data_IF_664735816231
#
_entry.id   IF_664735816231
#
_cell.length_a   1.000
_cell.length_b   1.000
_cell.length_c   1.000
_cell.angle_alpha   90.00
_cell.angle_beta   90.00
_cell.angle_gamma   90.00
#
_symmetry.space_group_name_H-M   'P 1'
#
loop_
_entity.id
_entity.type
_entity.pdbx_description
1 polymer ?
#
# COMPACT_ATOMS: atom_id res chain seq x y z
N UNK A 1 49.30 -40.10 29.18
CA UNK A 1 48.99 -40.07 30.38
C UNK A 1 49.66 -38.64 30.62
N UNK A 2 49.75 -37.46 31.42
CA UNK A 2 48.03 -37.26 32.22
C UNK A 2 47.76 -35.96 31.93
N UNK A 3 46.34 -35.90 32.30
CA UNK A 3 45.42 -34.47 32.10
C UNK A 3 45.46 -33.74 33.29
N UNK A 4 44.88 -32.39 33.27
CA UNK A 4 45.56 -31.45 34.20
C UNK A 4 44.96 -31.15 35.70
N UNK A 5 45.73 -30.11 36.33
CA UNK A 5 45.34 -30.01 37.65
C UNK A 5 44.42 -28.21 37.54
N UNK A 6 42.82 -28.39 38.07
CA UNK A 6 42.42 -27.30 38.72
C UNK A 6 41.32 -27.54 39.39
N UNK A 7 40.54 -27.31 40.65
CA UNK A 7 41.32 -25.72 40.90
C UNK A 7 40.92 -25.11 42.27
N UNK A 8 40.87 -23.84 42.69
CA UNK A 8 40.41 -23.07 43.99
C UNK A 8 41.55 -22.82 45.03
N UNK A 9 41.04 -21.76 45.28
CA UNK A 9 41.59 -20.84 46.58
C UNK A 9 43.41 -20.25 46.84
N UNK A 10 43.36 -19.45 47.61
CA UNK A 10 43.17 -18.43 47.99
C UNK A 10 43.76 -17.23 47.68
N UNK A 11 43.62 -15.62 47.99
CA UNK A 11 42.70 -15.52 48.90
C UNK A 11 42.84 -13.72 48.28
N UNK A 12 41.95 -13.58 49.26
CA UNK A 12 41.49 -11.21 49.36
C UNK A 12 41.03 -11.06 50.29
N UNK A 13 41.42 -10.12 50.95
CA UNK A 13 40.78 -9.10 51.28
C UNK A 13 41.70 -7.68 51.77
N UNK A 14 40.78 -6.36 52.04
CA UNK A 14 39.96 -5.97 52.13
C UNK A 14 39.60 -4.26 51.99
N UNK A 15 38.68 -3.82 51.61
CA UNK A 15 38.15 -2.50 52.30
C UNK A 15 37.18 -1.95 51.32
N UNK A 16 35.64 -1.76 52.04
CA UNK A 16 34.63 -1.42 51.48
C UNK A 16 33.86 -1.21 53.10
N UNK A 17 33.60 0.13 52.86
CA UNK A 17 31.85 0.16 53.14
C UNK A 17 31.73 1.53 52.23
N UNK A 18 30.21 2.31 52.17
CA UNK A 18 29.22 1.32 52.59
C UNK A 18 28.02 1.69 51.59
N UNK A 19 26.96 0.93 51.48
CA UNK A 19 25.63 1.18 51.25
C UNK A 19 24.32 1.37 51.99
N UNK A 20 23.29 1.58 51.16
CA UNK A 20 22.06 0.89 51.69
C UNK A 20 21.05 0.60 50.37
N UNK A 21 20.49 -0.49 50.46
CA UNK A 21 18.89 -1.13 50.48
C UNK A 21 18.22 -1.23 49.13
N UNK A 22 17.59 -1.91 48.17
CA UNK A 22 17.42 -3.27 48.27
C UNK A 22 16.03 -3.94 47.88
N UNK A 23 15.81 -4.88 47.77
CA UNK A 23 15.07 -6.28 47.09
C UNK A 23 13.86 -6.14 46.27
N UNK A 24 15.23 -6.93 44.71
CA UNK A 24 13.64 -7.93 44.21
C UNK A 24 11.74 -8.04 44.40
N UNK A 25 11.67 -8.09 43.09
CA UNK A 25 10.20 -9.05 41.90
C UNK A 25 9.12 -8.35 42.92
N UNK A 26 8.24 -9.51 42.08
CA UNK A 26 7.81 -10.19 40.41
C UNK A 26 7.34 -9.07 39.84
N UNK A 27 7.47 -10.07 37.82
CA UNK A 27 6.67 -10.05 37.12
C UNK A 27 5.31 -9.16 36.99
N UNK A 28 5.62 -8.50 35.80
CA UNK A 28 4.27 -7.99 35.06
C UNK A 28 4.46 -7.95 33.47
N UNK A 29 3.34 -8.64 32.49
CA UNK A 29 3.50 -7.90 31.29
C UNK A 29 2.69 -6.53 31.02
N UNK A 30 3.18 -5.35 30.35
CA UNK A 30 3.02 -4.37 29.72
C UNK A 30 3.48 -4.19 27.82
N UNK A 31 2.84 -3.19 27.10
CA UNK A 31 3.12 -3.10 25.83
C UNK A 31 3.90 -1.93 25.16
N UNK A 32 5.02 -1.84 24.18
CA UNK A 32 5.94 -0.51 23.98
C UNK A 32 5.00 0.45 24.29
N UNK A 33 6.04 1.57 24.94
CA UNK A 33 5.40 2.69 25.51
C UNK A 33 5.79 3.81 23.89
N UNK A 34 4.94 4.37 23.41
CA UNK A 34 5.22 5.09 22.19
C UNK A 34 6.17 6.93 23.10
N UNK A 35 6.97 7.05 22.56
CA UNK A 35 8.11 7.95 22.26
C UNK A 35 7.17 9.27 21.90
N UNK A 36 7.88 10.56 23.15
CA UNK A 36 7.09 11.51 22.93
C UNK A 36 7.42 12.33 21.73
N UNK A 37 6.63 12.78 20.74
CA UNK A 37 7.02 13.70 19.23
C UNK A 37 8.15 14.89 20.31
N UNK A 38 9.06 15.00 19.12
CA UNK A 38 10.21 16.55 19.32
C UNK A 38 9.34 17.58 19.18
N UNK A 39 10.06 18.55 20.25
CA UNK A 39 9.24 19.72 20.10
C UNK A 39 8.74 20.75 19.38
N UNK A 40 9.55 20.56 18.45
CA UNK A 40 9.44 21.06 16.71
C UNK A 40 8.43 20.66 15.97
N UNK A 41 7.52 19.60 16.16
CA UNK A 41 6.66 18.78 15.87
C UNK A 41 5.10 19.19 16.64
N UNK A 42 5.61 19.75 18.13
CA UNK A 42 4.50 20.18 18.45
C UNK A 42 4.27 21.69 18.45
N UNK A 43 5.38 22.42 17.94
CA UNK A 43 5.37 24.17 17.48
C UNK A 43 4.95 24.10 16.22
N UNK A 44 4.77 22.79 15.31
CA UNK A 44 4.33 23.12 13.97
C UNK A 44 2.50 22.61 14.10
N UNK A 45 2.25 21.66 14.76
CA UNK A 45 1.00 21.72 15.20
C UNK A 45 -0.01 22.34 16.01
N UNK A 46 0.28 23.34 16.76
CA UNK A 46 0.01 24.60 17.37
C UNK A 46 0.40 25.71 16.14
N UNK A 47 1.00 25.72 15.18
CA UNK A 47 0.81 26.87 14.20
C UNK A 47 -0.40 26.19 13.06
N UNK A 48 -0.49 24.89 12.93
CA UNK A 48 -1.68 24.14 12.22
C UNK A 48 -2.74 24.65 12.84
N UNK A 49 -3.48 24.90 13.93
CA UNK A 49 -4.28 25.15 14.87
C UNK A 49 -4.13 26.40 14.77
N UNK A 50 -3.49 27.02 14.86
CA UNK A 50 -4.18 28.42 14.71
C UNK A 50 -4.95 29.02 13.49
N UNK A 51 -4.53 28.57 12.49
CA UNK A 51 -5.19 28.40 11.04
C UNK A 51 -6.37 27.87 10.49
N UNK A 52 -7.15 26.87 11.18
CA UNK A 52 -8.60 26.44 10.88
C UNK A 52 -9.58 27.62 11.01
N UNK A 53 -10.58 27.40 10.28
CA UNK A 53 -11.37 28.13 10.70
C UNK A 53 -12.50 27.75 11.82
N UNK A 54 -12.74 29.33 12.68
CA UNK A 54 -13.60 29.04 14.40
C UNK A 54 -14.71 28.51 14.21
N UNK A 55 -15.14 27.62 12.79
CA UNK A 55 -16.43 27.06 13.17
C UNK A 55 -16.45 25.78 13.64
N UNK A 56 -15.25 24.85 13.33
CA UNK A 56 -14.37 23.94 13.94
C UNK A 56 -14.09 23.61 15.11
N UNK A 57 -14.13 25.05 16.45
CA UNK A 57 -13.83 25.22 17.87
C UNK A 57 -14.98 25.07 18.39
N UNK A 58 -16.03 25.28 17.98
CA UNK A 58 -17.44 25.37 18.49
C UNK A 58 -18.32 23.91 18.75
N UNK A 59 -17.94 22.97 19.45
CA UNK A 59 -18.86 22.57 20.23
C UNK A 59 -18.82 20.91 21.19
N UNK A 60 -17.66 20.92 22.15
CA UNK A 60 -18.01 19.98 22.44
C UNK A 60 -18.68 20.18 24.16
N UNK A 61 -20.19 20.06 23.82
CA UNK A 61 -20.67 19.79 25.12
C UNK A 61 -21.19 18.71 25.05
N UNK A 62 -20.56 18.12 25.63
CA UNK A 62 -20.84 16.86 26.77
C UNK A 62 -22.57 16.75 26.77
N UNK A 63 -23.13 15.87 26.07
CA UNK A 63 -24.78 16.08 26.32
C UNK A 63 -24.84 15.88 28.06
N UNK A 64 -25.23 16.76 28.94
CA UNK A 64 -25.57 16.88 29.85
C UNK A 64 -26.95 16.22 29.82
N UNK A 65 -26.98 14.87 30.39
CA UNK A 65 -28.42 14.16 30.75
C UNK A 65 -29.40 15.63 31.68
N UNK A 66 -30.24 15.97 31.09
CA UNK A 66 -31.07 16.76 31.91
C UNK A 66 -31.44 15.99 33.34
N UNK A 67 -30.87 16.53 34.84
CA UNK A 67 -31.32 15.92 35.96
C UNK A 67 -32.96 15.90 35.57
N UNK A 68 -32.97 14.74 36.03
CA UNK A 68 -35.04 14.87 36.30
C UNK A 68 -35.25 15.67 37.18
N UNK A 69 -36.10 16.51 36.26
CA UNK A 69 -37.06 17.97 37.18
C UNK A 69 -37.53 17.24 38.18
N UNK A 70 -37.19 17.77 39.49
CA UNK A 70 -37.56 17.67 40.09
C UNK A 70 -39.23 17.97 40.72
N UNK A 71 -39.78 18.62 39.53
CA UNK A 71 -41.27 18.75 39.92
C UNK A 71 -41.93 18.11 39.23
N UNK A 72 -41.21 16.66 38.36
CA UNK A 72 -41.73 15.59 37.32
C UNK A 72 -41.75 14.30 38.67
N UNK A 73 -41.17 14.48 40.03
CA UNK A 73 -41.06 13.51 40.84
C UNK A 73 -42.29 14.02 41.94
N UNK A 74 -42.02 15.32 41.92
CA UNK A 74 -43.21 15.68 42.93
C UNK A 74 -44.18 15.51 41.91
N UNK A 75 -44.69 15.63 41.10
CA UNK A 75 -46.24 15.30 40.22
C UNK A 75 -46.07 14.03 40.34
N UNK A 76 -45.47 13.00 40.29
CA UNK A 76 -45.57 11.87 40.55
C UNK A 76 -45.91 11.28 42.14
N UNK A 77 -45.13 11.86 42.98
CA UNK A 77 -45.35 12.02 44.59
C UNK A 77 -46.89 12.37 44.76
N UNK A 78 -47.52 13.59 43.88
CA UNK A 78 -49.27 13.79 44.00
C UNK A 78 -50.03 13.10 43.68
N UNK A 79 -49.18 12.19 42.92
CA UNK A 79 -50.29 11.14 41.87
C UNK A 79 -50.58 10.01 42.77
N UNK A 80 -49.32 9.33 43.73
CA UNK A 80 -49.39 8.48 44.61
C UNK A 80 -49.89 8.60 45.93
N UNK A 81 -49.98 9.74 46.37
CA UNK A 81 -50.37 10.30 47.30
C UNK A 81 -52.47 10.73 47.07
N UNK A 82 -52.67 11.02 45.65
CA UNK A 82 -53.70 11.10 45.58
C UNK A 82 -54.63 9.84 45.18
N UNK A 83 -53.95 9.00 45.18
CA UNK A 83 -54.32 7.10 44.94
C UNK A 83 -54.05 6.58 46.19
N UNK A 84 -53.52 6.68 47.11
CA UNK A 84 -53.24 6.23 48.38
C UNK A 84 -54.40 6.61 48.78
N UNK A 85 -54.83 7.98 49.21
CA UNK A 85 -55.81 8.74 50.09
C UNK A 85 -57.62 8.64 49.29
N UNK A 86 -57.29 7.74 48.30
CA UNK A 86 -58.49 7.70 47.20
C UNK A 86 -59.25 8.96 46.92
N UNK A 87 -58.34 9.81 46.78
CA UNK A 87 -59.19 11.07 46.52
C UNK A 87 -58.89 11.56 44.94
N UNK A 88 -59.87 11.13 44.24
CA UNK A 88 -59.92 11.57 42.87
C UNK A 88 -59.60 13.33 42.48
N UNK A 89 -60.06 13.64 42.82
CA UNK A 89 -59.09 15.18 41.85
C UNK A 89 -57.84 15.27 42.42
N UNK A 90 -57.40 15.00 43.11
CA UNK A 90 -55.43 15.39 43.49
C UNK A 90 -55.14 13.88 42.57
N UNK A 91 -55.62 12.64 42.32
CA UNK A 91 -55.51 12.52 41.46
C UNK A 91 -55.13 12.29 40.03
N UNK A 92 -56.24 13.23 39.94
CA UNK A 92 -56.42 13.53 38.06
C UNK A 92 -55.48 14.81 38.05
N UNK A 93 -55.34 15.88 38.90
CA UNK A 93 -54.87 17.31 38.71
C UNK A 93 -52.82 17.07 38.75
N UNK A 94 -52.76 15.72 39.51
CA UNK A 94 -51.25 15.17 39.62
C UNK A 94 -51.52 14.45 38.09
N UNK A 95 -52.05 13.84 37.33
CA UNK A 95 -51.76 13.22 36.45
C UNK A 95 -51.88 14.50 35.23
N UNK A 96 -52.93 15.06 35.05
CA UNK A 96 -52.59 16.21 33.92
C UNK A 96 -51.55 16.96 34.17
N UNK A 97 -50.78 17.70 35.33
CA UNK A 97 -49.60 18.16 34.99
C UNK A 97 -48.82 17.25 34.74
N UNK A 98 -48.54 16.12 35.56
CA UNK A 98 -47.34 14.92 35.05
C UNK A 98 -47.57 14.45 33.57
N UNK A 99 -48.47 14.42 32.87
CA UNK A 99 -48.83 14.30 31.69
C UNK A 99 -48.45 15.51 30.36
N UNK A 100 -48.95 16.58 31.12
CA UNK A 100 -48.29 18.24 30.47
C UNK A 100 -46.86 18.46 29.99
N UNK A 101 -46.34 18.14 31.62
CA UNK A 101 -44.72 17.84 31.68
C UNK A 101 -44.10 17.19 30.78
N UNK A 102 -44.42 15.71 30.98
CA UNK A 102 -43.90 14.78 30.28
C UNK A 102 -43.65 14.52 28.91
N UNK A 103 -44.86 15.61 28.21
CA UNK A 103 -45.30 15.86 26.83
C UNK A 103 -44.29 16.50 25.95
N UNK A 104 -44.09 18.06 26.96
CA UNK A 104 -43.63 18.73 27.09
C UNK A 104 -41.63 18.82 26.75
N UNK A 105 -41.24 17.73 27.79
CA UNK A 105 -39.96 17.34 27.49
C UNK A 105 -39.72 16.65 26.25
N UNK A 106 -40.62 15.43 26.05
CA UNK A 106 -40.38 14.25 24.93
C UNK A 106 -40.52 15.71 23.95
N UNK A 107 -41.03 16.33 23.97
CA UNK A 107 -41.48 17.57 22.47
C UNK A 107 -39.87 18.04 22.47
N UNK A 108 -39.73 18.35 23.24
CA UNK A 108 -38.23 18.93 23.57
C UNK A 108 -37.01 18.57 23.21
N UNK A 109 -37.02 17.05 23.63
CA UNK A 109 -36.26 16.03 23.54
C UNK A 109 -35.81 15.63 22.27
N UNK A 110 -36.96 15.72 21.39
CA UNK A 110 -36.93 15.51 20.01
C UNK A 110 -36.47 16.27 18.70
N UNK A 111 -36.73 17.52 19.14
CA UNK A 111 -36.87 18.69 18.29
C UNK A 111 -34.93 18.15 17.56
N UNK A 112 -34.20 18.12 18.37
CA UNK A 112 -32.51 18.01 17.62
C UNK A 112 -32.85 17.01 16.41
N UNK A 113 -33.62 15.67 16.62
CA UNK A 113 -33.63 14.48 15.97
C UNK A 113 -34.35 14.85 14.57
N UNK A 114 -35.72 15.60 14.92
CA UNK A 114 -36.26 16.34 13.91
C UNK A 114 -35.51 16.95 12.68
N UNK A 115 -34.53 18.07 13.53
CA UNK A 115 -33.78 19.17 12.94
C UNK A 115 -32.51 18.32 11.89
N UNK A 116 -32.77 16.98 12.10
CA UNK A 116 -31.53 16.34 11.46
C UNK A 116 -32.20 15.68 10.34
N UNK A 117 -34.03 14.82 10.58
CA UNK A 117 -34.50 14.46 9.45
C UNK A 117 -34.97 14.81 8.68
N UNK A 118 -35.54 16.28 9.41
CA UNK A 118 -36.64 16.87 8.00
C UNK A 118 -36.35 18.73 7.93
N UNK A 119 -35.52 18.90 7.17
CA UNK A 119 -35.52 20.59 6.84
C UNK A 119 -36.47 21.60 6.95
N UNK A 120 -36.02 22.56 8.04
CA UNK A 120 -36.69 23.56 8.11
C UNK A 120 -37.96 24.23 7.30
N UNK A 121 -37.92 23.69 5.40
CA UNK A 121 -38.37 24.56 4.99
C UNK A 121 -39.19 23.14 4.19
N UNK A 122 -39.49 22.14 4.13
CA UNK A 122 -40.31 20.93 4.38
C UNK A 122 -41.22 20.63 5.58
N UNK A 123 -40.86 21.27 6.93
CA UNK A 123 -42.03 21.23 8.11
C UNK A 123 -43.00 22.02 7.79
N UNK A 124 -43.39 23.16 7.28
CA UNK A 124 -44.35 24.42 6.92
C UNK A 124 -45.10 23.47 6.14
N UNK A 125 -44.64 22.97 5.02
CA UNK A 125 -45.58 22.17 3.91
C UNK A 125 -46.51 20.82 4.51
N UNK A 126 -45.33 20.14 5.31
CA UNK A 126 -46.10 18.77 6.40
C UNK A 126 -46.91 19.16 6.85
N UNK A 127 -46.84 20.29 7.73
CA UNK A 127 -47.90 21.02 8.90
C UNK A 127 -49.09 21.77 8.19
N UNK A 128 -49.13 22.44 7.24
CA UNK A 128 -49.91 23.04 5.93
C UNK A 128 -50.72 22.14 4.88
N UNK A 129 -50.21 20.74 4.88
CA UNK A 129 -50.89 19.63 3.96
C UNK A 129 -51.49 18.57 5.51
N UNK A 130 -51.21 18.50 6.85
CA UNK A 130 -51.86 17.79 7.41
C UNK A 130 -53.28 18.85 7.77
N UNK A 131 -52.89 20.39 8.10
CA UNK A 131 -54.16 21.55 8.55
C UNK A 131 -54.98 21.18 7.15
N UNK A 132 -54.29 21.08 5.86
CA UNK A 132 -55.71 20.66 4.57
C UNK A 132 -56.60 19.73 4.61
N UNK A 133 -55.78 18.26 4.81
CA UNK A 133 -56.67 17.25 4.79
C UNK A 133 -57.42 17.24 6.54
N UNK A 134 -57.06 17.88 7.12
CA UNK A 134 -58.36 18.22 8.65
C UNK A 134 -59.18 18.88 8.28
N UNK A 135 -58.84 19.96 7.48
CA UNK A 135 -60.64 21.06 7.14
C UNK A 135 -60.98 20.03 5.83
N UNK A 136 -60.29 19.88 4.91
CA UNK A 136 -61.17 18.91 4.00
C UNK A 136 -62.01 18.07 4.69
N UNK A 137 -61.52 16.99 5.56
CA UNK A 137 -62.15 15.94 6.31
C UNK A 137 -63.27 16.63 7.56
N UNK A 138 -63.13 18.02 7.97
CA UNK A 138 -63.80 18.21 8.74
C UNK A 138 -64.95 18.80 8.05
N UNK A 139 -64.96 19.75 6.96
CA UNK A 139 -65.63 20.42 5.85
C UNK A 139 -66.94 19.21 5.30
N UNK A 140 -65.99 18.03 5.05
CA UNK A 140 -66.85 16.81 4.27
C UNK A 140 -68.30 16.27 5.41
N UNK A 141 -67.38 16.17 7.11
CA UNK A 141 -68.22 15.40 7.85
C UNK A 141 -69.23 16.86 8.59
N UNK A 142 -69.02 18.28 8.36
CA UNK A 142 -70.07 19.08 9.02
C UNK A 142 -71.22 19.69 8.04
N UNK A 143 -70.98 19.67 6.37
CA UNK A 143 -71.45 19.80 5.35
C UNK A 143 -72.80 18.97 5.37
N UNK A 144 -72.91 17.88 5.65
CA UNK A 144 -73.92 16.87 5.44
C UNK A 144 -74.19 15.84 4.44
N UNK A 145 -72.60 16.34 3.48
CA UNK A 145 -72.94 15.87 2.23
C UNK A 145 -72.20 14.43 2.11
N UNK A 146 -71.79 13.78 2.79
CA UNK A 146 -72.34 12.22 3.60
C UNK A 146 -72.91 11.34 3.58
N UNK A 147 -74.11 12.04 3.62
CA UNK A 147 -75.53 11.48 3.47
C UNK A 147 -75.91 10.99 1.88
N UNK A 148 -75.80 12.36 1.31
CA UNK A 148 -76.13 12.10 0.11
C UNK A 148 -74.74 11.59 -1.11
N UNK A 149 -73.55 11.23 -0.42
CA UNK A 149 -72.63 10.30 -1.50
C UNK A 149 -73.07 9.20 -0.78
N UNK A 150 -73.99 8.28 0.38
CA UNK A 150 -74.22 7.44 0.83
C UNK A 150 -75.61 6.87 -0.01
N UNK A 151 -76.32 7.97 -0.34
CA UNK A 151 -77.92 7.59 -1.03
C UNK A 151 -77.61 7.63 -2.37
N UNK A 152 -76.35 8.23 -3.31
CA UNK A 152 -75.96 8.21 -4.83
C UNK A 152 -75.08 6.69 -4.78
N UNK A 153 -74.38 5.74 -3.97
CA UNK A 153 -73.39 4.90 -3.73
C UNK A 153 -74.46 3.69 -4.08
N UNK A 154 -75.45 4.13 -3.40
CA UNK A 154 -76.32 2.90 -2.96
C UNK A 154 -77.09 2.62 -4.45
N UNK A 155 -77.37 3.95 -5.07
CA UNK A 155 -78.58 3.77 -6.30
C UNK A 155 -77.77 3.53 -7.38
N UNK A 156 -75.88 3.07 -7.63
CA UNK A 156 -75.65 3.14 -8.79
C UNK A 156 -75.16 1.40 -8.46
N UNK A 157 -75.05 0.99 -9.72
CA UNK A 157 -75.02 -1.00 -9.90
C UNK A 157 -73.61 -1.00 -9.87
N UNK A 158 -72.95 -1.54 -8.89
CA UNK A 158 -71.59 -1.16 -8.78
C UNK A 158 -70.97 -2.56 -9.68
N UNK A 159 -71.72 -3.48 -10.38
CA UNK A 159 -71.49 -4.66 -11.09
C UNK A 159 -71.06 -4.46 -12.48
N UNK A 160 -71.45 -3.03 -13.14
CA UNK A 160 -70.54 -2.80 -14.39
C UNK A 160 -69.78 -2.16 -14.16
N UNK A 161 -69.43 -1.44 -12.88
CA UNK A 161 -67.97 -0.96 -12.57
C UNK A 161 -66.95 -1.56 -12.17
N UNK A 162 -67.51 -3.13 -12.10
CA UNK A 162 -66.30 -4.15 -11.29
C UNK A 162 -65.45 -4.52 -12.68
N UNK A 163 -66.29 -4.84 -13.80
CA UNK A 163 -65.40 -5.12 -14.75
C UNK A 163 -64.82 -4.36 -15.87
N UNK A 164 -64.99 -2.95 -15.68
CA UNK A 164 -63.71 -1.43 -15.56
C UNK A 164 -62.96 -2.11 -14.55
N UNK A 165 -63.21 -2.32 -13.33
CA UNK A 165 -61.96 -2.58 -12.32
C UNK A 165 -61.28 -3.82 -12.49
N UNK A 166 -61.51 -4.52 -13.43
CA UNK A 166 -60.59 -5.67 -13.78
C UNK A 166 -59.62 -5.39 -14.85
N UNK A 167 -60.29 -4.64 -15.95
CA UNK A 167 -59.31 -3.93 -17.19
C UNK A 167 -58.04 -3.16 -16.37
N UNK A 168 -58.63 -2.23 -15.72
CA UNK A 168 -57.73 -0.75 -15.34
C UNK A 168 -56.78 -1.95 -14.37
N UNK A 169 -56.92 -2.87 -13.65
CA UNK A 169 -56.42 -3.35 -13.03
C UNK A 169 -54.86 -4.11 -13.62
N UNK A 170 -55.49 -5.19 -14.96
CA UNK A 170 -54.86 -5.72 -15.38
C UNK A 170 -53.76 -4.94 -16.58
N UNK A 171 -54.11 -3.21 -17.09
CA UNK A 171 -53.01 -2.04 -17.17
C UNK A 171 -52.14 -1.80 -16.55
N UNK A 172 -52.75 -1.81 -15.12
CA UNK A 172 -51.85 -1.41 -13.79
C UNK A 172 -50.40 -2.69 -13.41
N UNK A 173 -50.86 -4.14 -13.50
CA UNK A 173 -50.05 -4.91 -13.59
C UNK A 173 -49.31 -5.20 -14.74
N UNK A 174 -49.20 -4.58 -15.64
CA UNK A 174 -48.70 -4.32 -17.23
C UNK A 174 -47.84 -3.50 -16.67
N UNK A 175 -48.13 -1.80 -16.47
CA UNK A 175 -47.26 -0.95 -15.94
C UNK A 175 -46.44 -1.36 -15.11
N UNK A 176 -46.51 -1.65 -13.62
CA UNK A 176 -45.85 -2.06 -12.64
C UNK A 176 -44.87 -3.19 -12.99
N UNK A 177 -45.08 -4.76 -14.22
CA UNK A 177 -44.34 -5.62 -14.42
C UNK A 177 -43.07 -4.69 -15.41
N UNK A 178 -43.15 -3.60 -16.45
CA UNK A 178 -42.63 -2.68 -17.08
C UNK A 178 -41.90 -2.22 -16.81
N UNK A 179 -41.96 -1.37 -15.18
CA UNK A 179 -41.59 -0.69 -14.38
C UNK A 179 -40.61 -1.96 -13.62
N UNK A 180 -40.74 -2.84 -13.38
CA UNK A 180 -39.53 -3.50 -12.57
C UNK A 180 -38.61 -4.18 -13.39
N UNK A 181 -38.94 -4.35 -14.79
CA UNK A 181 -37.93 -4.15 -15.90
C UNK A 181 -37.44 -3.97 -16.31
N UNK A 182 -37.77 -2.63 -15.83
CA UNK A 182 -36.89 -1.16 -15.98
C UNK A 182 -35.65 -0.59 -15.09
N UNK A 183 -36.51 -1.21 -13.58
CA UNK A 183 -35.90 -0.65 -12.41
C UNK A 183 -34.63 -1.68 -12.55
N UNK A 184 -35.07 -2.95 -12.38
CA UNK A 184 -33.98 -4.23 -12.79
C UNK A 184 -32.66 -3.80 -13.81
N UNK A 185 -33.05 -3.37 -15.19
CA UNK A 185 -31.88 -2.85 -15.75
C UNK A 185 -31.50 -1.69 -15.81
N UNK A 186 -32.37 -0.45 -14.78
CA UNK A 186 -31.17 0.40 -14.26
C UNK A 186 -30.47 0.16 -13.32
N UNK A 187 -31.03 -0.78 -12.17
CA UNK A 187 -29.88 -1.25 -11.11
C UNK A 187 -28.55 -2.32 -12.12
N UNK A 188 -28.66 -3.03 -12.70
CA UNK A 188 -27.62 -3.54 -13.42
C UNK A 188 -26.95 -2.82 -13.96
N UNK A 189 -27.02 -1.57 -14.77
CA UNK A 189 -26.03 -0.85 -15.40
C UNK A 189 -25.58 -0.07 -14.21
N UNK A 190 -26.30 0.33 -12.83
CA UNK A 190 -25.29 1.06 -11.75
C UNK A 190 -24.26 0.07 -11.15
N UNK A 191 -25.19 -1.22 -10.84
CA UNK A 191 -24.01 -2.49 -10.52
C UNK A 191 -22.55 -2.58 -11.43
N UNK A 192 -23.06 -2.28 -12.49
CA UNK A 192 -21.76 -2.75 -13.43
C UNK A 192 -21.16 -1.87 -13.73
N UNK A 193 -21.09 -0.72 -13.29
CA UNK A 193 -20.39 0.66 -13.53
C UNK A 193 -19.66 0.46 -12.38
N UNK A 194 -20.11 0.52 -11.25
CA UNK A 194 -19.95 0.75 -9.86
C UNK A 194 -18.33 -0.50 -9.70
N UNK A 195 -18.74 -1.68 -10.77
CA UNK A 195 -17.80 -2.73 -10.31
C UNK A 195 -16.66 -2.47 -11.47
N UNK A 196 -16.91 -2.01 -12.13
CA UNK A 196 -15.98 -1.91 -13.26
C UNK A 196 -14.65 -0.50 -12.39
N UNK A 197 -15.64 1.12 -12.21
CA UNK A 197 -15.09 1.86 -11.36
C UNK A 197 -13.89 1.13 -10.30
N UNK A 198 -14.66 0.61 -9.50
CA UNK A 198 -14.20 -0.44 -8.28
C UNK A 198 -12.56 -1.13 -8.91
N UNK A 199 -12.91 -1.95 -9.39
CA UNK A 199 -11.65 -2.46 -10.77
C UNK A 199 -10.15 -1.27 -10.92
N UNK A 200 -11.22 -0.34 -11.22
CA UNK A 200 -10.05 0.70 -11.74
C UNK A 200 -9.17 1.21 -10.92
N UNK A 201 -9.73 1.19 -9.87
CA UNK A 201 -9.49 2.69 -8.42
C UNK A 201 -9.03 1.38 -7.78
N UNK A 202 -8.60 0.21 -7.17
CA UNK A 202 -7.80 -0.71 -7.02
C UNK A 202 -6.39 -1.14 -7.52
N UNK A 203 -6.82 -0.90 -9.15
CA UNK A 203 -5.50 -0.75 -10.02
C UNK A 203 -4.49 0.54 -9.77
N UNK A 204 -5.18 1.63 -9.70
CA UNK A 204 -4.04 2.67 -9.60
C UNK A 204 -4.30 2.87 -7.82
N UNK A 205 -4.77 2.26 -7.16
CA UNK A 205 -4.01 2.19 -5.76
C UNK A 205 -2.82 1.32 -5.68
N UNK A 206 -3.16 0.48 -6.15
CA UNK A 206 -2.05 -0.80 -6.21
C UNK A 206 -0.88 -0.29 -7.07
N UNK A 207 -0.68 0.82 -8.33
CA UNK A 207 0.26 1.19 -8.75
C UNK A 207 0.98 2.21 -7.88
N UNK A 208 0.09 3.02 -7.65
CA UNK A 208 0.69 4.59 -6.23
C UNK A 208 0.95 3.57 -5.26
N UNK A 209 0.97 2.84 -4.58
CA UNK A 209 0.85 1.64 -3.46
C UNK A 209 2.78 1.44 -3.85
N UNK A 210 2.71 1.00 -4.93
CA UNK A 210 3.99 0.61 -5.50
C UNK A 210 5.10 1.73 -5.53
N UNK A 211 4.40 2.66 -6.19
CA UNK A 211 5.65 4.09 -6.79
C UNK A 211 5.79 4.73 -5.03
N UNK A 212 4.99 4.51 -3.70
CA UNK A 212 5.28 5.08 -2.54
C UNK A 212 6.41 4.20 -1.82
N UNK A 213 6.17 2.85 -2.40
CA UNK A 213 7.05 2.22 -1.15
C UNK A 213 8.69 2.35 -1.82
N UNK A 214 8.35 2.41 -3.42
CA UNK A 214 9.88 2.45 -3.99
C UNK A 214 10.43 3.54 -3.27
N UNK A 215 9.45 5.04 -3.56
CA UNK A 215 10.22 6.20 -3.23
C UNK A 215 10.83 6.41 -1.90
N UNK A 216 9.89 5.91 -0.93
CA UNK A 216 10.51 5.63 0.43
C UNK A 216 12.00 4.12 0.51
N UNK A 217 11.47 3.51 0.21
CA UNK A 217 13.14 2.50 -0.14
C UNK A 217 14.31 3.87 -0.62
N UNK A 218 14.03 4.46 -1.87
CA UNK A 218 15.08 5.20 -2.23
C UNK A 218 15.79 6.05 -1.17
N UNK A 219 14.74 7.02 -0.28
CA UNK A 219 14.64 7.91 0.41
C UNK A 219 15.72 7.03 1.56
N UNK A 220 14.91 6.07 1.95
CA UNK A 220 15.78 5.03 3.35
C UNK A 220 16.64 4.31 2.75
N UNK A 221 17.40 4.41 1.37
CA UNK A 221 18.47 4.22 1.07
C UNK A 221 19.46 5.13 1.14
N UNK A 222 19.31 6.67 0.78
CA UNK A 222 19.87 7.70 0.31
C UNK A 222 20.81 7.69 1.77
N UNK A 223 19.49 7.93 3.02
CA UNK A 223 19.71 8.66 4.07
C UNK A 223 20.14 7.02 5.05
N UNK A 224 21.03 6.09 4.56
CA UNK A 224 21.59 5.15 5.06
C UNK A 224 22.96 5.41 4.43
N UNK A 225 22.94 5.87 3.64
CA UNK A 225 24.48 5.38 2.75
C UNK A 225 25.38 6.88 2.36
N UNK A 226 24.58 8.26 2.45
CA UNK A 226 24.96 9.17 2.22
C UNK A 226 25.16 10.18 3.68
N UNK A 227 26.46 10.84 4.32
CA UNK A 227 26.26 11.91 4.64
C UNK A 227 25.44 13.25 4.31
N UNK A 228 25.35 14.50 5.42
CA UNK A 228 24.48 15.49 5.36
C UNK A 228 24.92 16.54 4.10
N UNK A 229 26.56 16.07 3.07
CA UNK A 229 26.90 16.72 2.46
C UNK A 229 26.23 15.88 1.03
N UNK A 230 25.87 14.82 1.19
CA UNK A 230 25.32 13.94 -0.04
C UNK A 230 26.66 12.91 -0.46
N UNK A 231 27.50 12.88 0.14
CA UNK A 231 28.50 12.11 -0.22
C UNK A 231 28.59 10.40 0.78
N UNK A 232 28.94 9.34 -0.39
CA UNK A 232 28.67 8.30 -0.05
C UNK A 232 29.81 8.04 1.03
N UNK A 233 29.02 7.81 2.51
CA UNK A 233 29.68 7.30 4.12
C UNK A 233 29.00 6.20 4.34
N UNK A 234 29.47 5.02 3.35
CA UNK A 234 28.45 3.74 4.01
C UNK A 234 29.36 2.48 4.63
N UNK A 235 29.40 2.78 6.14
CA UNK A 235 29.95 1.46 6.90
C UNK A 235 29.33 0.02 6.50
N UNK A 236 30.31 -1.24 6.63
CA UNK A 236 30.02 -2.25 6.68
C UNK A 236 28.30 -2.90 7.77
N UNK A 237 28.30 -2.27 7.99
CA UNK A 237 26.65 -2.78 8.86
C UNK A 237 25.50 -2.20 7.86
N UNK A 238 25.49 -0.89 7.42
CA UNK A 238 25.03 0.26 6.69
C UNK A 238 24.86 -0.83 5.69
N UNK A 239 25.99 -1.09 4.75
CA UNK A 239 25.76 -2.08 3.38
C UNK A 239 24.78 -3.18 3.74
N UNK A 240 25.13 -4.28 4.66
CA UNK A 240 24.40 -4.96 4.89
C UNK A 240 22.86 -4.90 5.35
N UNK A 241 22.33 -3.64 5.86
CA UNK A 241 21.48 -3.36 5.85
C UNK A 241 20.31 -2.58 4.66
N UNK A 242 21.60 -2.32 3.53
CA UNK A 242 21.19 -2.07 2.25
C UNK A 242 20.69 -3.22 1.31
N UNK A 243 21.59 -4.02 1.37
CA UNK A 243 21.46 -5.17 1.12
C UNK A 243 19.80 -5.51 1.44
N UNK A 244 20.22 -6.06 2.73
CA UNK A 244 18.66 -6.64 3.37
C UNK A 244 17.15 -5.78 3.01
N UNK A 245 17.43 -4.44 3.03
CA UNK A 245 16.36 -3.81 2.68
C UNK A 245 16.36 -3.86 1.00
N UNK A 246 17.46 -4.14 -0.04
CA UNK A 246 17.50 -4.29 -1.48
C UNK A 246 16.64 -5.86 -1.31
N UNK A 247 17.38 -6.55 -0.83
CA UNK A 247 16.47 -8.01 -1.27
C UNK A 247 15.07 -8.10 -1.07
N UNK A 248 14.79 -7.17 -0.15
CA UNK A 248 13.28 -7.05 0.55
C UNK A 248 12.11 -6.36 -0.58
N UNK A 249 12.45 -5.15 -0.97
CA UNK A 249 11.83 -3.93 -1.84
C UNK A 249 12.09 -4.94 -2.91
N UNK A 250 13.08 -5.51 -3.48
CA UNK A 250 12.83 -6.67 -5.02
C UNK A 250 12.63 -7.80 -5.19
N UNK A 251 11.84 -8.23 -4.03
CA UNK A 251 10.83 -9.28 -3.44
C UNK A 251 9.32 -9.22 -3.86
N UNK A 252 9.33 -7.48 -3.09
CA UNK A 252 8.21 -7.42 -3.52
C UNK A 252 7.11 -6.25 -4.70
N UNK A 253 8.11 -5.89 -5.40
CA UNK A 253 8.03 -5.30 -6.61
C UNK A 253 7.81 -5.76 -7.91
N UNK A 254 6.80 -5.71 -9.08
CA UNK A 254 7.07 -6.05 -10.26
C UNK A 254 8.47 -5.59 -10.96
N UNK A 255 7.90 -5.91 -12.29
CA UNK A 255 9.69 -5.79 -13.11
C UNK A 255 9.94 -4.78 -12.99
N UNK A 256 8.66 -3.63 -13.51
CA UNK A 256 9.46 -2.39 -13.61
C UNK A 256 9.81 -1.77 -12.40
N UNK A 257 9.07 -2.19 -11.33
CA UNK A 257 9.49 -1.62 -10.12
C UNK A 257 11.12 -1.85 -10.13
N UNK A 258 11.49 -3.18 -10.07
CA UNK A 258 12.49 -3.61 -9.92
C UNK A 258 13.74 -2.88 -10.97
N UNK A 259 13.65 -2.26 -12.28
CA UNK A 259 14.41 -2.12 -13.14
C UNK A 259 14.41 -0.44 -12.76
N UNK A 260 13.48 0.15 -12.10
CA UNK A 260 13.75 1.29 -11.86
C UNK A 260 14.62 1.76 -10.81
N UNK A 261 14.45 0.77 -9.80
CA UNK A 261 15.53 0.07 -8.26
C UNK A 261 16.88 0.01 -9.28
N UNK A 262 16.90 -0.85 -9.88
CA UNK A 262 18.46 -1.66 -10.37
C UNK A 262 18.94 -0.13 -10.82
N UNK A 263 18.47 0.87 -11.51
CA UNK A 263 18.80 1.98 -12.44
C UNK A 263 18.82 3.14 -11.28
N UNK A 264 18.29 2.94 -10.67
CA UNK A 264 18.88 4.05 -9.39
C UNK A 264 20.05 3.66 -8.79
N UNK A 265 20.10 2.08 -8.16
CA UNK A 265 21.34 1.57 -7.47
C UNK A 265 22.79 1.69 -7.86
N UNK A 266 22.40 1.84 -10.02
CA UNK A 266 23.75 2.22 -11.14
C UNK A 266 23.88 3.13 -10.99
N UNK A 267 22.74 4.50 -11.02
CA UNK A 267 23.56 6.06 -11.23
C UNK A 267 23.87 5.93 -9.70
N UNK A 268 23.74 5.69 -8.62
CA UNK A 268 24.28 6.35 -7.85
C UNK A 268 25.43 5.56 -7.19
N UNK A 269 25.96 4.69 -8.50
CA UNK A 269 27.22 4.16 -8.23
C UNK A 269 26.96 2.70 -6.67
N UNK A 270 25.92 2.79 -6.00
CA UNK A 270 26.02 2.02 -4.97
C UNK A 270 26.11 0.58 -5.64
N UNK A 271 25.64 0.50 -6.94
CA UNK A 271 26.04 -1.38 -7.45
C UNK A 271 27.63 -1.33 -8.18
N UNK A 272 28.02 -0.11 -8.07
CA UNK A 272 29.57 -0.30 -8.68
C UNK A 272 30.87 -0.62 -7.95
N UNK A 273 31.30 -1.17 -8.05
CA UNK A 273 32.85 -1.62 -7.20
C UNK A 273 33.74 0.04 -7.52
N UNK A 274 33.68 0.00 -5.89
CA UNK A 274 34.40 1.46 -5.84
C UNK A 274 35.51 1.26 -4.83
N UNK A 275 36.97 1.71 -4.80
CA UNK A 275 38.01 2.35 -4.60
C UNK A 275 37.89 2.62 -3.25
N UNK A 276 38.29 2.17 -2.27
CA UNK A 276 38.47 2.53 -0.60
C UNK A 276 39.54 2.49 0.44
N UNK A 277 39.87 3.72 0.92
CA UNK A 277 40.73 4.05 1.95
C UNK A 277 40.78 2.63 2.76
N UNK A 278 41.85 2.29 2.81
CA UNK A 278 42.39 0.99 3.74
C UNK A 278 42.70 0.57 5.24
N UNK A 279 42.05 2.08 5.49
CA UNK A 279 42.26 2.61 6.99
C UNK A 279 40.49 2.92 7.76
N UNK A 280 40.10 3.87 6.77
CA UNK A 280 39.15 4.12 6.98
C UNK A 280 37.38 3.42 6.54
N UNK A 281 37.87 2.50 5.40
CA UNK A 281 36.79 2.12 4.60
C UNK A 281 35.82 2.81 3.78
N UNK A 282 36.19 4.21 3.94
CA UNK A 282 35.49 5.57 3.02
C UNK A 282 35.95 5.12 1.38
N UNK A 283 34.80 5.74 0.75
CA UNK A 283 35.61 5.63 -0.83
C UNK A 283 36.07 6.37 -1.26
N UNK A 284 36.78 6.25 -2.25
CA UNK A 284 37.89 7.58 -2.57
C UNK A 284 37.30 8.34 -4.01
N UNK A 285 37.47 9.44 -4.05
CA UNK A 285 36.99 10.62 -4.96
C UNK A 285 37.94 10.24 -6.36
N UNK A 286 37.71 10.05 -7.51
CA UNK A 286 38.55 10.15 -8.76
C UNK A 286 39.17 11.32 -9.33
N UNK A 287 39.11 12.05 -8.26
CA UNK A 287 39.88 13.51 -8.49
C UNK A 287 38.83 14.64 -9.90
N UNK A 288 38.20 13.93 -10.23
CA UNK A 288 36.73 15.01 -11.44
C UNK A 288 35.57 14.97 -10.55
N UNK A 289 35.62 14.58 -9.56
CA UNK A 289 34.39 15.26 -8.95
C UNK A 289 33.66 13.33 -8.42
N UNK A 290 33.35 12.59 -9.28
CA UNK A 290 33.36 11.16 -8.82
C UNK A 290 34.11 10.32 -7.96
N UNK A 291 33.24 9.31 -7.63
CA UNK A 291 34.27 7.87 -6.84
C UNK A 291 35.00 7.38 -7.96
N UNK A 292 35.86 6.53 -7.11
CA UNK A 292 37.41 6.05 -8.26
C UNK A 292 37.06 4.88 -8.09
N UNK A 293 36.58 3.96 -9.43
CA UNK A 293 35.60 2.30 -9.62
C UNK A 293 37.60 1.66 -9.30
N UNK A 294 37.51 0.41 -8.20
CA UNK A 294 38.63 -0.46 -8.29
C UNK A 294 36.82 -1.61 -8.71
N UNK A 295 37.82 -2.16 -10.29
CA UNK A 295 37.02 -3.74 -10.08
C UNK A 295 37.68 -4.59 -9.88
N UNK A 296 39.01 -4.52 -9.42
CA UNK A 296 39.27 -6.01 -8.45
C UNK A 296 39.58 -6.18 -7.46
N UNK A 297 39.86 -4.91 -6.60
CA UNK A 297 39.56 -4.79 -4.78
C UNK A 297 38.83 -4.18 -4.43
N UNK A 298 37.80 -3.16 -5.68
CA UNK A 298 36.63 -2.30 -5.15
C UNK A 298 35.57 -2.89 -3.95
N UNK A 299 34.66 -2.05 -2.98
CA UNK A 299 33.35 -2.39 -2.59
C UNK A 299 32.55 -1.97 -3.12
N UNK A 300 31.32 -2.60 -3.90
CA UNK A 300 30.10 -2.15 -3.64
C UNK A 300 29.18 -2.00 -2.83
N UNK A 301 28.18 -1.14 -2.70
CA UNK A 301 27.78 -0.99 -1.30
C UNK A 301 26.15 -1.86 -1.04
N UNK A 302 25.93 -2.35 -2.30
CA UNK A 302 25.30 -3.01 -2.47
C UNK A 302 25.20 -4.32 -3.24
N UNK A 303 25.64 -5.50 -2.67
CA UNK A 303 25.69 -6.64 -3.71
C UNK A 303 24.59 -7.35 -4.31
N UNK A 304 24.44 -7.85 -5.29
CA UNK A 304 23.48 -8.28 -5.76
C UNK A 304 23.15 -9.45 -6.17
N UNK A 305 24.41 -10.16 -4.96
CA UNK A 305 24.18 -11.61 -4.72
C UNK A 305 23.33 -12.34 -5.55
N UNK A 306 22.22 -13.55 -4.89
CA UNK A 306 21.30 -13.88 -5.64
C UNK A 306 19.99 -13.37 -6.05
N UNK A 307 19.94 -12.22 -5.45
CA UNK A 307 18.72 -11.20 -5.69
C UNK A 307 17.79 -11.10 -6.93
N UNK A 308 18.27 -11.63 -7.86
CA UNK A 308 17.87 -11.70 -9.61
C UNK A 308 17.57 -12.76 -10.06
N UNK A 309 18.42 -13.78 -9.39
CA UNK A 309 18.02 -15.49 -9.79
C UNK A 309 16.49 -15.51 -10.02
N UNK A 310 16.06 -16.21 -11.13
CA UNK A 310 14.89 -16.28 -11.62
C UNK A 310 14.27 -14.98 -11.54
N UNK A 311 14.30 -13.79 -11.52
CA UNK A 311 13.20 -12.84 -11.41
C UNK A 311 12.67 -12.25 -13.21
N UNK A 312 12.11 -12.55 -12.95
CA UNK A 312 11.35 -11.65 -13.62
C UNK A 312 11.51 -9.76 -14.27
N UNK A 313 12.28 -9.60 -15.03
CA UNK A 313 12.43 -8.33 -15.78
C UNK A 313 12.25 -7.99 -17.16
N UNK A 314 11.49 -8.68 -17.72
CA UNK A 314 11.14 -8.50 -18.94
C UNK A 314 9.92 -7.39 -19.24
N UNK A 315 10.32 -6.85 -20.37
CA UNK A 315 9.61 -5.74 -21.48
C UNK A 315 10.28 -4.63 -20.03
N UNK A 316 11.15 -4.07 -19.55
CA UNK A 316 11.82 -3.20 -18.81
C UNK A 316 12.55 -2.61 -19.41
N UNK A 317 13.25 -1.23 -18.81
CA UNK A 317 14.53 -0.48 -18.92
C UNK A 317 15.51 -0.64 -18.09
N UNK A 318 16.12 -1.42 -18.30
CA UNK A 318 17.99 -1.45 -17.97
C UNK A 318 18.38 -0.71 -18.63
N UNK A 319 18.65 0.38 -19.41
CA UNK A 319 19.84 0.74 -19.95
C UNK A 319 20.94 1.21 -18.91
N UNK A 320 22.05 1.27 -19.19
CA UNK A 320 23.47 2.27 -18.75
C UNK A 320 23.55 1.16 -17.25
N UNK A 321 22.56 0.64 -16.82
CA UNK A 321 22.67 -0.39 -15.37
C UNK A 321 23.91 -1.36 -15.12
N UNK A 322 24.73 -1.05 -14.03
CA UNK A 322 25.82 -1.58 -14.02
C UNK A 322 24.97 -3.41 -13.00
N UNK A 323 25.15 -4.31 -14.19
CA UNK A 323 24.61 -5.48 -13.40
C UNK A 323 25.74 -6.51 -13.57
N UNK A 324 27.37 -6.02 -13.61
CA UNK A 324 28.30 -6.90 -13.36
C UNK A 324 28.37 -7.69 -12.42
N UNK A 325 29.31 -8.84 -11.97
CA UNK A 325 28.48 -10.25 -11.59
C UNK A 325 27.10 -10.57 -11.03
N UNK A 326 26.42 -9.73 -11.20
CA UNK A 326 25.05 -10.35 -10.72
C UNK A 326 24.79 -11.34 -10.85
N UNK A 327 23.88 -12.67 -10.19
CA UNK A 327 23.47 -13.71 -10.35
C UNK A 327 22.15 -14.04 -11.53
N UNK A 328 21.54 -13.86 -12.65
CA UNK A 328 20.38 -13.77 -13.43
C UNK A 328 20.45 -15.59 -13.66
N UNK A 329 20.85 -16.41 -12.73
CA UNK A 329 20.63 -17.56 -13.16
C UNK A 329 18.72 -17.59 -13.81
N UNK A 330 18.47 -17.93 -15.23
CA UNK A 330 17.00 -18.54 -15.15
C UNK A 330 15.73 -16.99 -15.16
N UNK A 331 17.14 -16.03 -14.96
CA UNK A 331 16.21 -14.63 -14.75
C UNK A 331 15.34 -14.61 -16.27
N UNK A 332 14.22 -13.75 -16.46
CA UNK A 332 13.61 -13.56 -17.38
C UNK A 332 13.65 -11.77 -18.15
N UNK A 333 14.54 -11.79 -18.87
CA UNK A 333 14.95 -10.29 -19.64
C UNK A 333 14.12 -10.31 -20.67
N UNK A 334 13.35 -11.12 -21.69
CA UNK A 334 12.79 -11.38 -22.90
C UNK A 334 12.18 -9.39 -22.87
N UNK A 335 12.47 -9.32 -23.81
CA UNK A 335 12.19 -7.55 -24.76
C UNK A 335 12.77 -6.27 -23.51
N UNK A 336 14.21 -6.98 -23.08
CA UNK A 336 14.10 -5.52 -21.99
C UNK A 336 15.47 -4.22 -22.83
N UNK A 337 15.34 -3.65 -22.30
CA UNK A 337 16.08 -2.59 -23.50
C UNK A 337 17.67 -2.01 -22.53
N UNK A 338 18.73 -3.26 -22.73
CA UNK A 338 20.27 -3.42 -21.99
C UNK A 338 21.21 -2.22 -22.81
N UNK A 339 20.31 -1.38 -23.58
CA UNK A 339 21.77 -1.00 -24.14
C UNK A 339 22.58 0.16 -23.40
N UNK A 340 23.77 -0.25 -23.79
CA UNK A 340 25.01 0.37 -22.78
C UNK A 340 24.77 -0.54 -21.08
N UNK A 341 23.95 -1.71 -21.10
CA UNK A 341 24.00 -2.34 -19.36
C UNK A 341 25.57 -2.71 -19.95
N UNK A 342 25.75 -2.93 -18.36
CA UNK A 342 27.30 -3.98 -18.28
C UNK A 342 26.47 -5.06 -17.36
N UNK A 343 27.05 -6.19 -18.09
CA UNK A 343 26.63 -7.66 -17.79
C UNK A 343 28.10 -8.46 -17.49
N UNK A 344 29.10 -7.75 -17.38
CA UNK A 344 30.25 -8.05 -17.47
C UNK A 344 30.50 -9.44 -16.41
N UNK A 345 30.97 -10.27 -16.57
CA UNK A 345 31.29 -11.41 -15.60
C UNK A 345 29.75 -11.83 -14.58
N UNK A 346 28.29 -11.24 -15.25
CA UNK A 346 27.25 -11.91 -14.48
C UNK A 346 26.99 -13.17 -14.66
N UNK A 347 25.90 -14.22 -13.90
CA UNK A 347 25.83 -15.29 -14.44
C UNK A 347 23.89 -14.80 -15.56
N UNK A 348 24.23 -15.83 -16.77
CA UNK A 348 23.11 -15.93 -17.18
C UNK A 348 22.54 -17.23 -17.81
N UNK A 349 22.89 -17.82 -17.00
CA UNK A 349 23.08 -19.18 -17.31
C UNK A 349 21.18 -19.84 -16.98
N UNK A 350 21.04 -20.26 -18.19
CA UNK A 350 19.57 -20.12 -18.32
C UNK A 350 18.54 -19.26 -18.88
N UNK A 351 19.09 -18.09 -18.78
CA UNK A 351 18.62 -16.28 -18.82
C UNK A 351 17.56 -16.20 -19.96
N UNK A 352 16.59 -15.71 -20.01
CA UNK A 352 15.57 -15.51 -21.15
C UNK A 352 15.99 -14.29 -21.28
N UNK A 353 17.24 -14.02 -22.72
CA UNK A 353 17.29 -12.53 -23.17
C UNK A 353 16.17 -12.58 -24.61
N UNK A 354 15.30 -13.28 -25.14
CA UNK A 354 14.57 -13.15 -26.76
C UNK A 354 14.21 -11.71 -26.75
N UNK A 355 14.32 -11.21 -27.52
CA UNK A 355 13.57 -10.01 -27.86
C UNK A 355 14.81 -8.54 -27.42
N UNK A 356 15.38 -8.79 -26.68
CA UNK A 356 16.30 -7.24 -26.14
C UNK A 356 17.16 -6.80 -26.76
N UNK A 357 16.86 -5.49 -26.59
CA UNK A 357 18.06 -4.81 -26.94
C UNK A 357 19.67 -4.84 -26.54
N UNK A 358 20.63 -5.29 -27.17
CA UNK A 358 21.67 -5.23 -27.09
C UNK A 358 22.90 -3.92 -27.14
N UNK A 359 22.37 -3.17 -27.71
CA UNK A 359 23.40 -2.20 -28.29
C UNK A 359 24.52 -2.03 -27.39
N UNK A 360 26.17 -2.14 -27.32
CA UNK A 360 26.86 -1.95 -26.76
C UNK A 360 26.93 -2.66 -24.75
N UNK A 361 25.82 -3.29 -25.16
CA UNK A 361 25.97 -3.83 -23.68
C UNK A 361 26.80 -4.45 -23.57
N UNK A 362 27.65 -4.53 -22.33
CA UNK A 362 29.27 -4.86 -21.92
C UNK A 362 28.58 -6.58 -21.72
N UNK A 363 29.16 -7.60 -22.33
CA UNK A 363 29.25 -8.92 -21.97
C UNK A 363 30.82 -9.28 -21.40
N UNK A 364 31.51 -8.56 -21.55
CA UNK A 364 33.50 -8.99 -21.43
C UNK A 364 34.03 -7.57 -21.12
N UNK A 365 35.27 -7.71 -20.80
CA UNK A 365 36.16 -6.27 -21.02
C UNK A 365 37.30 -7.15 -22.45
N UNK A 366 38.27 -6.15 -22.51
CA UNK A 366 39.02 -6.71 -23.12
C UNK A 366 38.88 -6.95 -24.85
N UNK A 367 39.37 -7.95 -25.28
CA UNK A 367 39.27 -8.14 -26.86
C UNK A 367 38.72 -9.64 -26.61
N UNK A 368 37.77 -10.06 -27.83
CA UNK A 368 36.89 -10.74 -28.03
C UNK A 368 37.97 -12.50 -28.03
N UNK A 369 38.79 -12.18 -28.82
CA UNK A 369 39.92 -13.51 -29.50
C UNK A 369 40.16 -14.21 -27.56
N UNK A 370 40.44 -13.03 -26.63
CA UNK A 370 41.36 -13.51 -25.26
C UNK A 370 40.25 -13.52 -24.11
N UNK A 371 38.81 -12.60 -24.30
CA UNK A 371 37.70 -12.55 -23.35
C UNK A 371 37.02 -14.32 -23.06
N UNK A 372 37.21 -14.57 -21.61
CA UNK A 372 36.84 -15.83 -21.11
C UNK A 372 35.42 -15.72 -20.14
N UNK A 373 34.71 -16.48 -20.14
CA UNK A 373 33.67 -16.45 -18.80
C UNK A 373 34.31 -16.44 -17.44
N UNK A 374 33.53 -15.74 -16.56
CA UNK A 374 34.45 -15.79 -15.31
C UNK A 374 34.39 -17.61 -14.61
N UNK A 375 35.26 -17.61 -14.02
CA UNK A 375 35.09 -19.38 -13.35
C UNK A 375 35.30 -19.19 -11.82
N UNK A 376 34.78 -20.18 -11.19
CA UNK A 376 35.15 -19.80 -9.53
C UNK A 376 36.22 -20.81 -9.55
N UNK A 377 36.56 -21.57 -10.57
CA UNK A 377 37.65 -22.66 -9.43
C UNK A 377 39.02 -22.58 -10.24
N UNK A 378 39.56 -22.30 -9.06
CA UNK A 378 41.06 -21.82 -8.85
C UNK A 378 41.50 -20.23 -9.81
N UNK A 379 42.37 -19.48 -9.13
CA UNK A 379 42.41 -18.19 -9.78
C UNK A 379 43.21 -18.22 -11.41
N UNK A 380 42.29 -16.98 -11.87
CA UNK A 380 43.11 -15.80 -11.82
C UNK A 380 42.11 -14.68 -11.57
N UNK A 381 42.43 -13.69 -10.73
CA UNK A 381 42.02 -12.11 -10.77
C UNK A 381 41.72 -11.79 -11.79
N UNK A 382 40.35 -11.16 -12.45
CA UNK A 382 39.86 -11.20 -13.71
C UNK A 382 40.59 -9.93 -14.28
N UNK A 383 41.20 -9.69 -15.70
CA UNK A 383 42.24 -9.32 -16.41
C UNK A 383 41.29 -8.39 -17.04
N UNK A 384 41.50 -6.94 -16.90
CA UNK A 384 40.58 -5.96 -16.94
C UNK A 384 41.12 -5.41 -18.56
N UNK A 385 42.24 -5.71 -18.85
CA UNK A 385 43.01 -5.60 -19.81
C UNK A 385 43.04 -5.95 -21.68
N UNK A 386 42.84 -7.32 -20.95
CA UNK A 386 43.07 -8.89 -22.11
C UNK A 386 41.47 -9.47 -21.92
N UNK A 387 40.62 -9.24 -20.64
CA UNK A 387 39.32 -9.95 -20.97
C UNK A 387 39.42 -11.20 -20.05
N UNK A 388 40.40 -11.92 -19.53
CA UNK A 388 40.32 -13.10 -19.37
C UNK A 388 40.05 -12.73 -18.12
N UNK A 389 38.46 -13.94 -17.84
CA UNK A 389 38.00 -14.51 -16.49
C UNK A 389 36.79 -12.99 -16.08
N UNK A 390 36.53 -11.94 -17.26
CA UNK A 390 35.56 -10.75 -17.68
C UNK A 390 34.38 -11.23 -18.09
N UNK A 391 34.01 -12.22 -18.65
CA UNK A 391 33.34 -12.29 -19.39
C UNK A 391 31.84 -13.08 -18.86
N UNK A 392 30.67 -12.77 -19.30
CA UNK A 392 29.59 -13.20 -18.42
C UNK A 392 29.01 -14.57 -18.95
N UNK A 393 28.82 -15.78 -17.89
CA UNK A 393 28.31 -17.07 -18.45
C UNK A 393 27.38 -16.72 -19.18
N UNK A 394 26.96 -17.17 -20.47
CA UNK A 394 25.75 -17.50 -21.07
C UNK A 394 25.43 -18.75 -21.84
N UNK A 395 25.88 -19.77 -20.93
CA UNK A 395 25.27 -20.97 -21.14
C UNK A 395 23.91 -21.22 -21.04
N UNK A 396 23.38 -22.34 -22.28
CA UNK A 396 21.93 -21.94 -22.38
C UNK A 396 21.02 -21.09 -22.28
N UNK A 397 21.63 -19.70 -22.21
CA UNK A 397 20.92 -18.30 -22.22
C UNK A 397 20.16 -18.39 -23.55
N UNK A 398 18.73 -17.91 -23.51
CA UNK A 398 18.32 -18.15 -24.68
C UNK A 398 18.52 -16.47 -25.90
N UNK A 399 18.65 -16.15 -26.61
CA UNK A 399 18.75 -15.35 -27.26
C UNK A 399 18.30 -14.62 -28.68
N UNK A 400 17.13 -15.90 -28.78
CA UNK A 400 16.04 -15.47 -29.83
C UNK A 400 15.29 -14.18 -29.71
N UNK A 401 15.87 -13.90 -31.67
CA UNK A 401 15.47 -12.60 -31.79
C UNK A 401 15.89 -11.46 -31.10
N UNK A 402 17.23 -11.63 -30.14
CA UNK A 402 17.95 -10.58 -29.68
C UNK A 402 18.14 -9.25 -30.99
N UNK A 403 18.20 -8.05 -30.41
CA UNK A 403 18.40 -6.82 -31.23
C UNK A 403 19.79 -6.06 -31.27
N UNK A 404 20.43 -5.61 -32.36
CA UNK A 404 21.60 -4.48 -32.34
C UNK A 404 22.48 -5.46 -31.81
N UNK A 405 22.73 -6.65 -31.74
CA UNK A 405 23.59 -7.26 -31.30
C UNK A 405 25.30 -7.25 -31.82
N UNK A 406 26.38 -6.78 -31.30
CA UNK A 406 27.70 -6.54 -32.55
C UNK A 406 27.98 -7.98 -32.47
N UNK A 407 29.04 -8.03 -33.23
CA UNK A 407 29.98 -8.96 -33.98
C UNK A 407 30.68 -9.86 -32.77
N UNK A 408 31.46 -9.10 -31.92
CA UNK A 408 32.70 -9.19 -31.05
C UNK A 408 31.09 -9.98 -29.40
N UNK A 409 29.96 -9.76 -29.93
CA UNK A 409 28.99 -10.15 -28.93
C UNK A 409 28.49 -11.50 -29.15
N UNK A 410 28.44 -11.47 -30.62
CA UNK A 410 28.31 -12.49 -31.36
C UNK A 410 28.87 -13.52 -31.08
N UNK A 411 30.53 -13.57 -31.60
CA UNK A 411 31.22 -14.34 -31.31
C UNK A 411 31.89 -15.07 -29.97
N UNK A 412 31.78 -13.24 -29.29
CA UNK A 412 31.33 -13.94 -27.69
C UNK A 412 30.24 -15.52 -27.02
N UNK A 413 29.22 -15.11 -27.75
CA UNK A 413 27.91 -16.04 -27.14
C UNK A 413 28.44 -17.02 -27.80
N UNK A 414 28.66 -17.15 -29.26
CA UNK A 414 28.78 -18.75 -29.68
C UNK A 414 30.03 -19.61 -29.18
N UNK A 415 31.00 -18.81 -28.78
CA UNK A 415 32.10 -19.37 -28.03
C UNK A 415 31.89 -19.87 -26.86
N UNK A 416 31.24 -19.20 -26.20
CA UNK A 416 31.04 -19.72 -24.39
C UNK A 416 29.45 -19.65 -24.21
N UNK A 417 28.70 -20.25 -25.31
CA UNK A 417 27.19 -19.96 -25.03
C UNK A 417 26.53 -22.01 -24.92
N UNK A 418 27.06 -22.16 -25.39
CA UNK A 418 27.25 -24.04 -25.54
C UNK A 418 26.00 -24.00 -26.94
N UNK A 419 25.92 -25.62 -26.94
CA UNK A 419 24.85 -25.98 -28.12
C UNK A 419 23.22 -25.43 -28.32
N UNK A 420 22.78 -25.25 -26.82
CA UNK A 420 21.36 -24.39 -27.00
C UNK A 420 21.29 -23.37 -27.30
N UNK A 421 22.53 -22.16 -26.66
CA UNK A 421 22.53 -20.86 -27.28
C UNK A 421 22.71 -21.03 -28.32
N UNK A 422 23.61 -21.16 -29.05
CA UNK A 422 24.53 -21.90 -30.23
C UNK A 422 23.05 -21.32 -31.26
N UNK A 423 21.99 -22.09 -31.12
CA UNK A 423 21.23 -22.49 -31.99
C UNK A 423 19.66 -21.19 -31.40
N UNK A 424 20.12 -20.13 -30.80
CA UNK A 424 18.95 -19.54 -30.73
C UNK A 424 19.62 -17.87 -31.08
N UNK A 425 20.96 -17.83 -31.63
CA UNK A 425 21.58 -16.60 -31.80
C UNK A 425 21.20 -16.01 -32.80
N UNK A 426 21.12 -14.63 -33.62
CA UNK A 426 20.53 -14.00 -34.25
C UNK A 426 21.99 -13.85 -35.14
N UNK A 427 22.03 -14.72 -36.69
CA UNK A 427 22.85 -14.16 -37.32
C UNK A 427 23.76 -16.06 -36.87
N UNK A 428 23.45 -16.68 -36.53
CA UNK A 428 23.85 -18.02 -36.48
C UNK A 428 25.19 -18.41 -35.85
N UNK A 429 25.49 -19.34 -35.31
CA UNK A 429 27.42 -19.44 -35.03
C UNK A 429 28.14 -20.47 -36.18
N UNK A 430 27.48 -20.49 -37.23
CA UNK A 430 28.49 -20.52 -38.38
C UNK A 430 30.25 -20.17 -38.18
N UNK A 431 30.99 -20.80 -38.43
CA UNK A 431 32.49 -20.38 -38.69
C UNK A 431 33.07 -20.12 -36.92
N UNK A 432 32.34 -19.82 -35.63
CA UNK A 432 32.67 -19.99 -34.74
C UNK A 432 33.02 -21.39 -33.76
N UNK A 433 33.84 -21.58 -33.10
CA UNK A 433 34.00 -22.88 -32.40
C UNK A 433 33.39 -22.45 -31.52
N UNK A 434 32.76 -23.77 -30.80
CA UNK A 434 32.11 -23.57 -29.43
C UNK A 434 33.75 -24.29 -28.39
N UNK A 435 33.91 -23.17 -27.83
CA UNK A 435 35.05 -23.59 -26.44
C UNK A 435 34.68 -24.53 -25.32
N UNK A 436 32.71 -24.33 -25.33
CA UNK A 436 32.88 -25.05 -23.83
C UNK A 436 33.03 -26.40 -24.07
N UNK A 437 32.45 -26.98 -25.03
CA UNK A 437 32.90 -28.99 -24.64
C UNK A 437 34.17 -28.79 -25.55
N UNK A 438 34.94 -28.00 -25.68
CA UNK A 438 36.59 -28.29 -25.83
C UNK A 438 36.78 -28.55 -24.69
N UNK A 439 35.92 -28.16 -23.37
CA UNK A 439 36.58 -28.11 -21.86
C UNK A 439 36.22 -29.44 -21.17
N UNK A 440 35.73 -30.83 -21.55
CA UNK A 440 35.01 -31.95 -21.09
C UNK A 440 36.00 -32.71 -21.62
#
# INVERSE_FOLDING_TARGET
>A
MTTPPDPRQSNLPTNVPDSPNGKISPENNQLPQMRSPSAEAQTQYEQQLAKMPRSLLLNKQTPSIPLVSPIILMAIALVVVGLSINNFWIGISGALVGGLISLRVLWIGSQPLLDELVPAKQRSIIVAVVGAIVSIFALLKFSGINQRINEWANQQKWDEIGSLAEWTGAVGQIFIAVLAVYVAWRQYIISRDLTIKQNELTAQQNIITQQQTIDTYFQGISDLVLDEEGLLEDWPQERLLAEGRTAAILSSVDSSGKSKILRFLSTSKLLTPLERDRRLGRAIFDGAGGYAEDRVNGVRVIDLGVMLAKADLSNTDLRRTDLSEANLIGANLSNCDLVKANLSRAILYGANLAGADFKATRLFYGSVETATPRSHTQPPYPNYRTGIFTGAVVENADFTGVQQLSEEQRQYCCAWGGEETRSTIPGGCEGIPNKLQASI
#
